data_IF_769138152989
#
_entry.id   IF_769138152989
#
_cell.length_a   1.000
_cell.length_b   1.000
_cell.length_c   1.000
_cell.angle_alpha   90.00
_cell.angle_beta   90.00
_cell.angle_gamma   90.00
#
_symmetry.space_group_name_H-M   'P 1'
#
loop_
_entity.id
_entity.type
_entity.pdbx_description
1 polymer ?
#
# COMPACT_ATOMS: atom_id res chain seq x y z
N UNK A 1 -24.15 -38.30 -12.67
CA UNK A 1 -23.48 -36.89 -12.37
C UNK A 1 -24.43 -35.65 -12.61
N UNK A 2 -25.59 -35.31 -11.84
CA UNK A 2 -25.97 -33.88 -11.90
C UNK A 2 -24.60 -32.95 -12.41
N UNK A 3 -24.70 -32.43 -13.25
CA UNK A 3 -23.99 -31.08 -13.73
C UNK A 3 -24.35 -29.60 -12.64
N UNK A 4 -23.94 -29.74 -11.56
CA UNK A 4 -24.30 -28.18 -10.72
C UNK A 4 -23.44 -27.08 -11.25
N UNK A 5 -24.64 -26.69 -11.76
CA UNK A 5 -24.28 -25.46 -12.42
C UNK A 5 -23.26 -24.16 -11.55
N UNK A 6 -21.89 -24.18 -12.20
CA UNK A 6 -21.32 -23.24 -11.59
C UNK A 6 -22.16 -21.95 -11.16
N UNK A 7 -21.80 -21.15 -9.74
CA UNK A 7 -22.33 -20.40 -9.47
C UNK A 7 -21.96 -19.46 -10.54
N UNK A 8 -23.34 -19.06 -11.05
CA UNK A 8 -22.30 -17.29 -12.08
C UNK A 8 -22.30 -16.37 -11.28
N UNK A 9 -21.03 -15.67 -11.32
CA UNK A 9 -20.06 -14.66 -11.44
C UNK A 9 -20.95 -13.66 -11.22
N UNK A 10 -21.31 -12.53 -10.28
CA UNK A 10 -22.15 -11.50 -10.21
C UNK A 10 -21.27 -10.62 -10.00
N UNK A 11 -20.66 -9.52 -11.32
CA UNK A 11 -20.22 -8.26 -10.97
C UNK A 11 -20.99 -7.71 -10.55
N UNK A 12 -20.32 -6.00 -9.80
CA UNK A 12 -20.99 -5.11 -9.05
C UNK A 12 -20.99 -4.20 -9.47
N UNK A 13 -21.66 -3.86 -10.71
CA UNK A 13 -21.25 -2.79 -11.68
C UNK A 13 -21.56 -1.29 -11.27
N UNK A 14 -21.85 -1.27 -9.86
CA UNK A 14 -22.42 -0.27 -9.01
C UNK A 14 -20.74 0.26 -8.49
N UNK A 15 -20.07 -0.75 -7.96
CA UNK A 15 -18.71 -0.75 -7.46
C UNK A 15 -17.58 -0.31 -8.28
N UNK A 16 -17.82 -1.16 -9.50
CA UNK A 16 -16.80 -1.00 -10.56
C UNK A 16 -16.72 0.68 -10.88
N UNK A 17 -18.42 0.80 -11.38
CA UNK A 17 -18.16 2.64 -11.71
C UNK A 17 -17.83 3.72 -10.51
N UNK A 18 -17.99 2.86 -8.93
CA UNK A 18 -17.15 4.35 -8.19
C UNK A 18 -16.33 4.14 -8.13
N UNK A 19 -15.36 2.90 -8.69
CA UNK A 19 -13.70 2.68 -8.70
C UNK A 19 -13.37 3.26 -9.79
N UNK A 20 -13.49 3.24 -11.19
CA UNK A 20 -13.50 4.16 -11.97
C UNK A 20 -13.85 5.66 -12.01
N UNK A 21 -14.46 6.26 -11.60
CA UNK A 21 -14.97 7.44 -10.84
C UNK A 21 -13.95 8.10 -10.01
N UNK A 22 -13.58 6.98 -9.30
CA UNK A 22 -12.39 7.53 -8.03
C UNK A 22 -11.28 8.30 -8.29
N UNK A 23 -10.53 6.71 -8.87
CA UNK A 23 -9.11 6.18 -9.37
C UNK A 23 -9.13 6.59 -11.10
N UNK A 24 -7.88 6.46 -10.85
CA UNK A 24 -7.01 6.77 -12.36
C UNK A 24 -6.28 5.78 -12.55
N UNK A 25 -5.48 5.77 -13.61
CA UNK A 25 -4.37 4.82 -14.24
C UNK A 25 -3.52 5.49 -15.01
N UNK A 26 -2.46 5.30 -14.77
CA UNK A 26 -1.51 5.97 -16.25
C UNK A 26 0.42 5.61 -15.72
N UNK A 27 1.11 4.53 -16.24
CA UNK A 27 2.01 4.38 -16.20
C UNK A 27 2.40 3.19 -15.09
N UNK A 28 1.74 2.60 -14.76
CA UNK A 28 1.28 1.20 -13.71
C UNK A 28 1.16 1.88 -12.52
N UNK A 29 0.82 2.88 -12.15
CA UNK A 29 0.25 3.84 -11.28
C UNK A 29 -0.73 4.32 -11.00
N UNK A 30 -1.65 4.36 -9.97
CA UNK A 30 -2.88 4.52 -9.83
C UNK A 30 -2.49 5.53 -8.64
N UNK A 31 -3.99 6.69 -9.31
CA UNK A 31 -4.11 7.72 -8.83
C UNK A 31 -5.63 8.13 -8.22
N UNK A 32 -5.64 8.74 -6.88
CA UNK A 32 -7.20 8.93 -6.69
C UNK A 32 -7.38 10.70 -7.54
N UNK A 33 -8.62 11.21 -7.57
CA UNK A 33 -8.78 12.81 -8.06
C UNK A 33 -8.35 13.86 -7.57
N UNK A 34 -7.09 13.65 -6.31
CA UNK A 34 -6.58 14.89 -5.73
C UNK A 34 -4.52 14.16 -6.38
N UNK A 35 -4.63 13.39 -7.44
CA UNK A 35 -3.64 12.99 -7.70
C UNK A 35 -2.57 12.44 -6.70
N UNK A 36 -3.10 12.10 -5.88
CA UNK A 36 -2.59 11.17 -4.98
C UNK A 36 -1.86 9.43 -5.50
N UNK A 37 -1.55 8.88 -5.29
CA UNK A 37 -0.71 7.44 -5.45
C UNK A 37 -1.31 6.86 -4.66
N UNK A 38 -2.18 5.53 -5.39
CA UNK A 38 -2.80 4.18 -4.21
C UNK A 38 -2.07 3.51 -4.66
N UNK A 39 -2.41 2.18 -4.28
CA UNK A 39 -2.30 0.79 -4.49
C UNK A 39 -3.33 -0.19 -4.35
N UNK A 40 -3.26 -1.61 -5.02
CA UNK A 40 -4.40 -2.70 -4.56
C UNK A 40 -3.26 -3.66 -4.07
N UNK A 41 -4.21 -4.12 -3.30
CA UNK A 41 -3.62 -5.33 -2.00
C UNK A 41 -4.47 -6.47 -1.99
N UNK A 42 -4.17 -7.63 -2.27
CA UNK A 42 -4.94 -8.86 -1.52
C UNK A 42 -4.91 -8.67 -0.23
N UNK A 43 -6.65 -8.65 0.56
CA UNK A 43 -6.16 -8.46 2.24
C UNK A 43 -5.55 -9.46 3.14
N UNK A 44 -5.63 -10.71 2.42
CA UNK A 44 -4.94 -11.96 2.92
C UNK A 44 -2.94 -11.33 2.61
N UNK A 45 -2.66 -11.26 1.55
CA UNK A 45 -1.22 -10.25 1.34
C UNK A 45 -0.72 -9.56 2.06
N UNK A 46 -1.74 -8.22 2.40
CA UNK A 46 -1.32 -7.10 3.19
C UNK A 46 -1.36 -7.68 4.70
N UNK A 47 -1.62 -9.00 5.43
CA UNK A 47 -1.50 -9.21 6.29
C UNK A 47 -0.52 -9.52 6.71
N UNK A 48 -0.01 -10.98 5.42
CA UNK A 48 1.51 -11.66 5.52
C UNK A 48 2.26 -10.82 5.48
N UNK A 49 1.92 -9.26 4.74
CA UNK A 49 3.36 -8.80 4.50
C UNK A 49 3.53 -8.42 5.74
N UNK A 50 2.44 -7.54 6.73
CA UNK A 50 2.61 -6.96 7.72
C UNK A 50 3.51 -8.14 9.05
N UNK A 51 2.86 -9.06 8.92
CA UNK A 51 3.36 -10.46 10.02
C UNK A 51 4.64 -10.14 9.58
N UNK A 52 5.40 -10.56 8.16
CA UNK A 52 7.10 -10.47 7.80
C UNK A 52 7.58 -9.17 8.27
N UNK A 53 7.23 -7.94 7.77
CA UNK A 53 7.68 -6.65 8.62
C UNK A 53 7.98 -6.87 9.82
N UNK A 54 6.71 -6.90 10.71
CA UNK A 54 7.03 -7.04 12.12
C UNK A 54 7.71 -8.11 12.71
N UNK A 55 7.90 -9.03 12.28
CA UNK A 55 9.41 -9.77 12.93
C UNK A 55 10.59 -9.58 12.55
N UNK A 56 10.51 -8.69 11.67
CA UNK A 56 12.30 -7.55 11.19
C UNK A 56 12.51 -6.55 12.38
N UNK A 57 11.26 -6.09 12.68
CA UNK A 57 11.00 -4.91 13.81
C UNK A 57 10.79 -5.79 15.10
N UNK A 58 11.82 -5.07 15.98
CA UNK A 58 11.69 -4.99 17.46
C UNK A 58 10.81 -3.92 17.98
N UNK A 59 9.45 -3.44 17.50
CA UNK A 59 8.84 -2.17 18.01
C UNK A 59 7.48 -2.39 17.90
N UNK A 60 6.33 -1.64 19.00
CA UNK A 60 5.20 -1.97 18.56
C UNK A 60 4.44 -1.63 17.21
N UNK A 61 4.65 -2.13 16.22
CA UNK A 61 4.15 -1.84 15.26
C UNK A 61 2.76 -1.88 14.48
N UNK A 62 1.96 -2.77 15.17
CA UNK A 62 0.65 -2.34 15.45
C UNK A 62 -0.01 -0.73 16.45
N UNK A 63 0.67 -0.07 16.74
CA UNK A 63 0.54 0.77 17.20
C UNK A 63 1.13 2.19 16.20
N UNK A 64 1.78 1.74 15.39
CA UNK A 64 2.66 2.75 14.38
C UNK A 64 2.09 2.91 12.90
N UNK A 65 1.28 1.65 12.73
CA UNK A 65 0.39 1.37 11.64
C UNK A 65 -0.83 2.12 11.91
N UNK A 66 -1.39 2.10 13.44
CA UNK A 66 -2.80 2.59 13.54
C UNK A 66 -2.54 4.43 13.37
N UNK A 67 -1.28 5.08 13.70
CA UNK A 67 -0.98 6.33 13.76
C UNK A 67 -0.83 6.68 12.13
N UNK A 68 -0.18 6.35 11.62
CA UNK A 68 -0.39 6.41 10.28
C UNK A 68 -1.54 6.46 9.42
N UNK A 69 -2.57 5.41 10.14
CA UNK A 69 -3.63 5.71 9.59
C UNK A 69 -4.56 6.32 9.89
N UNK A 70 -4.26 7.06 11.33
CA UNK A 70 -5.01 8.00 11.54
C UNK A 70 -4.49 8.96 11.12
N UNK A 71 -3.30 9.73 10.95
CA UNK A 71 -2.90 10.87 9.96
C UNK A 71 -3.51 10.78 8.94
N UNK A 72 -2.85 9.99 8.18
CA UNK A 72 -3.06 9.91 6.56
C UNK A 72 -4.83 10.18 6.13
N UNK A 73 -5.76 9.19 7.34
CA UNK A 73 -7.16 9.39 6.71
C UNK A 73 -7.81 10.91 7.49
N UNK A 74 -7.04 11.42 7.95
CA UNK A 74 -7.48 12.63 8.54
C UNK A 74 -7.22 13.71 7.64
N UNK A 75 -5.66 13.26 6.64
CA UNK A 75 -5.62 14.57 5.99
C UNK A 75 -6.62 14.45 4.64
N UNK A 76 -6.90 13.29 4.33
CA UNK A 76 -8.05 12.70 3.16
C UNK A 76 -9.08 13.54 3.27
N UNK A 77 -9.22 12.94 4.66
CA UNK A 77 -11.03 13.77 5.16
C UNK A 77 -10.78 15.53 4.72
N UNK A 78 -9.82 15.96 4.94
CA UNK A 78 -9.62 17.35 4.90
C UNK A 78 -9.60 17.89 3.87
N UNK A 79 -9.40 17.01 3.01
CA UNK A 79 -9.49 17.62 1.13
C UNK A 79 -10.70 16.71 0.64
N UNK A 80 -11.33 16.59 1.53
CA UNK A 80 -13.15 16.31 1.36
C UNK A 80 -14.41 17.15 1.81
N UNK A 81 -15.69 17.15 1.66
CA UNK A 81 -16.84 17.92 1.89
C UNK A 81 -16.92 17.06 3.38
N UNK A 82 -16.44 15.76 3.46
CA UNK A 82 -16.43 14.91 5.27
C UNK A 82 -17.61 15.90 6.64
N UNK A 83 -16.48 17.03 6.35
CA UNK A 83 -16.40 17.57 7.59
C UNK A 83 -17.68 18.83 7.65
N UNK A 84 -17.76 19.35 6.51
CA UNK A 84 -18.91 20.57 5.75
C UNK A 84 -20.61 19.44 6.00
N UNK A 85 -20.11 18.22 5.85
CA UNK A 85 -21.95 17.69 5.84
C UNK A 85 -22.20 18.44 7.49
N UNK A 86 -23.66 19.01 7.14
CA UNK A 86 -24.61 19.59 8.19
C UNK A 86 -25.99 19.50 8.18
N UNK A 87 -27.28 19.87 9.03
CA UNK A 87 -28.40 19.82 8.49
C UNK A 87 -29.16 18.20 9.57
N UNK A 88 -30.29 18.22 8.95
CA UNK A 88 -30.69 17.50 9.80
C UNK A 88 -30.64 16.08 9.79
N UNK A 89 -30.35 15.16 10.10
CA UNK A 89 -29.97 13.71 10.04
C UNK A 89 -28.09 13.86 9.56
N UNK A 90 -27.78 14.83 10.08
CA UNK A 90 -26.29 15.30 9.57
C UNK A 90 -25.18 13.21 10.09
N UNK A 91 -25.25 13.23 11.11
CA UNK A 91 -24.62 11.25 11.37
C UNK A 91 -25.24 10.76 10.69
N UNK A 92 -26.24 10.64 9.85
CA UNK A 92 -26.94 9.55 9.10
C UNK A 92 -26.67 9.77 7.25
N UNK A 93 -26.22 11.33 7.14
CA UNK A 93 -25.25 11.10 5.98
C UNK A 93 -24.11 11.25 6.08
N UNK A 94 -23.27 11.76 6.95
CA UNK A 94 -22.10 11.03 6.94
C UNK A 94 -21.77 9.67 7.35
N UNK A 95 -22.40 8.60 8.16
CA UNK A 95 -22.75 7.14 7.43
C UNK A 95 -22.77 6.75 6.02
N UNK A 96 -23.66 7.54 5.81
CA UNK A 96 -23.88 6.46 4.38
C UNK A 96 -22.44 7.09 3.42
N UNK A 97 -22.20 8.60 3.50
CA UNK A 97 -20.96 8.78 2.75
C UNK A 97 -19.42 8.11 2.92
N UNK A 98 -19.58 7.71 4.75
CA UNK A 98 -18.11 6.87 4.72
C UNK A 98 -18.72 4.95 4.00
N UNK A 99 -19.78 5.16 4.26
CA UNK A 99 -19.85 3.66 3.77
C UNK A 99 -19.73 3.54 2.45
N UNK A 100 -20.38 4.27 1.41
CA UNK A 100 -20.00 5.07 0.17
C UNK A 100 -18.30 4.64 -0.34
N UNK A 101 -17.95 5.76 0.45
CA UNK A 101 -16.03 5.87 -0.09
C UNK A 101 -15.59 4.43 0.77
N UNK A 102 -15.44 3.80 2.07
CA UNK A 102 -14.90 2.77 2.15
C UNK A 102 -15.21 1.29 1.35
N UNK A 103 -16.45 1.48 1.09
CA UNK A 103 -16.80 0.36 0.00
C UNK A 103 -16.07 0.44 -1.45
N UNK A 104 -15.79 1.44 -2.04
CA UNK A 104 -15.03 1.65 -2.98
C UNK A 104 -13.32 1.57 -2.68
N UNK A 105 -13.04 1.45 -1.58
CA UNK A 105 -11.23 1.52 -1.27
C UNK A 105 -11.33 -0.09 -0.68
N UNK A 106 -12.67 -0.81 -0.60
CA UNK A 106 -12.41 -2.34 0.39
C UNK A 106 -12.10 -2.40 1.98
N UNK A 107 -12.43 -1.10 2.43
CA UNK A 107 -12.13 -0.76 4.02
C UNK A 107 -13.10 -1.48 5.24
N UNK A 108 -14.11 -1.64 4.17
CA UNK A 108 -14.87 -2.52 5.37
C UNK A 108 -16.67 -1.46 5.83
N UNK A 109 -17.29 -1.93 6.54
CA UNK A 109 -18.69 -0.97 6.88
C UNK A 109 -17.95 -0.19 8.25
N UNK A 110 -17.89 0.94 8.14
CA UNK A 110 -17.66 1.74 9.47
C UNK A 110 -19.12 1.25 10.27
N UNK A 111 -19.53 1.53 11.50
CA UNK A 111 -20.88 1.96 12.29
C UNK A 111 -20.38 3.42 13.04
N UNK A 112 -20.67 4.10 12.70
CA UNK A 112 -20.34 5.86 14.07
C UNK A 112 -20.92 5.24 14.94
N UNK A 113 -22.40 4.57 15.33
CA UNK A 113 -23.02 4.46 16.68
C UNK A 113 -22.30 3.65 17.57
N UNK A 114 -22.04 2.53 16.73
CA UNK A 114 -21.29 1.54 17.73
C UNK A 114 -19.70 1.53 17.85
N UNK A 115 -18.97 2.48 17.34
CA UNK A 115 -17.73 3.10 17.06
C UNK A 115 -16.90 1.79 16.65
N UNK A 116 -17.48 1.12 15.58
CA UNK A 116 -16.87 0.13 15.12
C UNK A 116 -17.12 0.22 13.62
N UNK A 117 -15.83 -1.03 13.15
CA UNK A 117 -15.85 -0.88 11.64
C UNK A 117 -15.61 -2.85 11.34
N UNK A 118 -16.89 -3.36 10.80
CA UNK A 118 -16.59 -4.29 10.24
C UNK A 118 -15.66 -4.86 8.98
N UNK A 119 -14.77 -5.40 8.95
CA UNK A 119 -13.69 -6.11 8.02
C UNK A 119 -12.95 -6.99 8.33
N UNK A 120 -12.29 -7.65 7.30
CA UNK A 120 -11.06 -8.69 7.32
C UNK A 120 -9.62 -7.83 7.35
N UNK A 121 -9.76 -6.68 7.42
CA UNK A 121 -7.78 -5.59 7.27
C UNK A 121 -7.64 -6.05 8.56
N UNK A 122 -6.16 -5.70 8.99
CA UNK A 122 -5.49 -5.79 10.07
C UNK A 122 -6.47 -4.04 11.28
N UNK A 123 -6.41 -5.42 12.47
CA UNK A 123 -7.40 -4.18 13.10
C UNK A 123 -6.44 -2.68 13.44
N UNK A 124 -5.52 -2.86 13.79
CA UNK A 124 -4.91 -1.20 13.39
C UNK A 124 -4.88 -0.62 12.45
N UNK A 125 -5.30 -0.90 10.95
CA UNK A 125 -5.91 0.43 10.65
C UNK A 125 -7.05 0.65 10.30
N UNK A 126 -8.07 -0.79 10.69
CA UNK A 126 -9.10 -0.21 10.63
C UNK A 126 -9.22 0.72 12.20
N UNK A 127 -8.99 0.45 13.54
CA UNK A 127 -8.59 1.76 14.35
C UNK A 127 -8.27 3.01 14.27
N UNK A 128 -7.22 2.77 13.46
CA UNK A 128 -6.42 4.15 12.64
C UNK A 128 -7.69 5.68 11.89
N UNK A 129 -8.09 4.14 10.88
CA UNK A 129 -9.12 5.15 10.04
C UNK A 129 -10.21 5.97 10.31
N UNK A 130 -10.99 4.71 11.43
CA UNK A 130 -12.32 5.17 12.10
C UNK A 130 -11.78 6.16 13.07
N UNK A 131 -10.54 6.40 13.82
CA UNK A 131 -10.33 7.22 14.75
C UNK A 131 -9.74 8.66 13.88
N UNK A 132 -9.72 8.58 12.87
CA UNK A 132 -9.80 10.03 12.34
C UNK A 132 -10.55 10.27 11.63
N UNK A 133 -11.99 9.64 11.77
CA UNK A 133 -13.27 10.24 11.31
C UNK A 133 -13.74 10.76 12.68
N UNK A 134 -13.84 9.62 14.10
CA UNK A 134 -14.29 10.65 15.47
C UNK A 134 -13.88 11.66 15.80
N UNK A 135 -12.31 11.69 15.30
CA UNK A 135 -11.55 13.06 15.54
C UNK A 135 -12.23 14.01 14.76
N UNK A 136 -12.41 14.07 13.38
CA UNK A 136 -13.09 15.06 12.43
C UNK A 136 -14.49 15.42 12.74
N UNK A 137 -14.88 14.89 13.59
CA UNK A 137 -16.65 14.71 13.61
C UNK A 137 -17.15 15.50 14.92
N UNK A 138 -15.70 14.99 15.81
CA UNK A 138 -15.88 16.14 17.56
C UNK A 138 -15.53 17.11 17.49
N UNK A 139 -14.17 17.16 16.44
CA UNK A 139 -13.36 18.87 16.45
C UNK A 139 -12.31 18.43 17.72
N UNK A 140 -12.10 17.51 18.53
CA UNK A 140 -11.06 17.58 19.53
C UNK A 140 -10.11 16.26 19.32
N UNK A 141 -9.27 16.01 20.06
CA UNK A 141 -8.25 14.81 20.30
C UNK A 141 -8.76 13.71 20.97
N UNK A 142 -8.52 13.08 20.46
CA UNK A 142 -9.29 11.64 21.31
C UNK A 142 -7.55 10.27 21.62
N UNK A 143 -7.80 9.95 22.88
CA UNK A 143 -7.40 8.96 22.94
C UNK A 143 -7.80 7.75 22.75
N UNK A 144 -7.45 7.04 21.87
CA UNK A 144 -7.72 5.31 21.17
C UNK A 144 -7.20 4.20 22.38
N UNK A 145 -8.26 3.71 22.44
CA UNK A 145 -7.90 2.33 22.56
C UNK A 145 -9.01 0.93 21.31
N UNK A 146 -8.39 0.33 21.12
CA UNK A 146 -9.49 -0.65 20.33
C UNK A 146 -9.27 -2.12 21.01
N UNK A 147 -10.06 -2.93 20.54
CA UNK A 147 -10.39 -4.59 20.75
C UNK A 147 -11.20 -4.94 19.36
N UNK A 148 -10.35 -5.57 18.74
CA UNK A 148 -10.13 -6.81 18.00
C UNK A 148 -10.80 -8.09 18.62
N UNK A 149 -12.17 -7.97 17.92
CA UNK A 149 -13.29 -9.07 18.27
C UNK A 149 -13.35 -9.80 16.92
N UNK A 150 -12.12 -10.21 16.65
CA UNK A 150 -11.66 -11.78 15.81
C UNK A 150 -12.24 -11.16 14.31
N UNK A 151 -12.19 -12.10 13.38
CA UNK A 151 -11.92 -12.21 12.13
C UNK A 151 -13.17 -11.34 11.15
N UNK A 152 -13.46 -10.33 12.01
CA UNK A 152 -14.63 -9.27 10.98
C UNK A 152 -15.18 -8.23 11.89
N UNK A 153 -14.70 -8.02 12.98
CA UNK A 153 -15.00 -6.45 13.57
C UNK A 153 -13.51 -5.95 14.25
N UNK A 154 -13.30 -4.90 14.09
CA UNK A 154 -12.77 -3.84 14.97
C UNK A 154 -13.59 -2.85 16.15
N UNK A 155 -13.48 -2.58 17.37
CA UNK A 155 -14.25 -1.59 18.21
C UNK A 155 -13.25 -0.82 18.55
N UNK A 156 -13.70 0.61 18.59
CA UNK A 156 -13.35 1.69 19.18
C UNK A 156 -13.72 2.33 20.83
N UNK A 157 -12.52 2.47 21.68
CA UNK A 157 -13.11 2.93 22.85
C UNK A 157 -12.31 4.57 22.85
N UNK A 158 -13.02 5.49 23.22
CA UNK A 158 -12.71 6.46 23.42
C UNK A 158 -12.54 7.01 24.77
N UNK A 159 -11.16 7.37 24.83
CA UNK A 159 -10.97 8.41 26.53
C UNK A 159 -11.22 10.35 26.04
N UNK A 160 -11.87 11.00 26.40
CA UNK A 160 -11.50 12.39 26.18
C UNK A 160 -10.36 12.96 26.66
N UNK A 161 -9.44 13.95 25.56
CA UNK A 161 -8.47 14.90 26.13
C UNK A 161 -8.82 16.24 25.99
N UNK A 162 -7.94 17.33 27.10
CA UNK A 162 -7.71 18.09 26.57
C UNK A 162 -7.38 18.84 25.43
N UNK A 163 -6.75 18.32 24.24
CA UNK A 163 -5.66 18.64 23.32
C UNK A 163 -7.00 19.12 22.32
N UNK A 164 -6.52 20.53 21.92
CA UNK A 164 -7.76 20.93 20.46
C UNK A 164 -6.83 19.63 19.57
N UNK A 165 -8.39 19.74 18.68
CA UNK A 165 -7.91 19.06 17.14
C UNK A 165 -7.23 20.25 16.35
N UNK A 166 -5.89 19.12 16.14
CA UNK A 166 -4.87 19.61 15.34
C UNK A 166 -5.25 20.02 13.55
N UNK A 167 -4.65 20.73 13.08
CA UNK A 167 -4.84 20.66 11.65
C UNK A 167 -3.91 19.50 10.90
N UNK A 168 -4.85 18.38 10.16
CA UNK A 168 -3.87 17.45 9.77
C UNK A 168 -2.93 17.69 8.15
N UNK A 169 -1.73 16.76 8.86
CA UNK A 169 -0.53 17.40 8.18
C UNK A 169 -0.64 16.96 7.02
N UNK A 170 0.20 17.06 5.50
CA UNK A 170 0.30 16.17 4.56
C UNK A 170 1.45 15.13 4.54
N UNK A 171 1.05 13.65 3.92
CA UNK A 171 2.20 12.98 3.88
C UNK A 171 3.64 13.61 4.06
N UNK A 172 4.78 12.84 4.65
CA UNK A 172 6.21 13.37 3.82
C UNK A 172 6.27 13.48 2.37
N UNK A 173 7.08 13.84 2.04
CA UNK A 173 7.68 14.23 1.04
C UNK A 173 8.95 13.35 0.25
N UNK A 174 8.98 12.34 -0.02
CA UNK A 174 10.21 11.70 -0.19
C UNK A 174 10.59 12.10 -1.48
N UNK A 175 11.73 11.87 -2.22
CA UNK A 175 12.27 12.00 -3.79
C UNK A 175 11.46 11.20 -4.57
N UNK A 176 11.29 9.82 -4.40
CA UNK A 176 11.06 8.57 -5.18
C UNK A 176 9.13 9.48 -5.55
N UNK A 177 8.73 9.52 -4.71
CA UNK A 177 7.29 10.60 -4.71
C UNK A 177 6.78 11.48 -5.82
N UNK A 178 7.83 12.09 -6.53
CA UNK A 178 7.49 13.07 -7.68
C UNK A 178 6.82 12.02 -8.99
N UNK A 179 5.93 12.26 -9.26
CA UNK A 179 4.76 11.75 -10.13
C UNK A 179 4.58 13.01 -11.53
N UNK A 180 5.86 12.67 -12.93
CA UNK A 180 5.56 13.05 -13.97
C UNK A 180 4.32 13.27 -14.38
N UNK A 181 3.40 14.30 -14.92
CA UNK A 181 2.05 14.05 -15.71
C UNK A 181 2.04 13.37 -16.85
N UNK A 182 1.18 12.85 -16.80
CA UNK A 182 0.64 11.82 -17.72
C UNK A 182 -0.55 11.65 -17.87
N UNK A 183 -1.11 11.13 -19.53
CA UNK A 183 -1.99 11.16 -19.55
C UNK A 183 -2.68 9.81 -19.02
N UNK A 184 -3.84 10.08 -17.61
CA UNK A 184 -4.54 8.76 -17.18
C UNK A 184 -5.64 8.86 -18.04
N UNK A 185 -5.81 7.41 -17.52
CA UNK A 185 -7.39 6.54 -17.90
C UNK A 185 -8.02 6.19 -16.68
N UNK A 186 -9.84 5.92 -16.36
CA UNK A 186 -10.44 5.74 -15.35
C UNK A 186 -9.32 4.36 -15.00
N UNK A 187 -9.22 3.93 -13.72
CA UNK A 187 -9.13 2.74 -13.12
C UNK A 187 -10.34 1.74 -13.58
N UNK A 188 -10.39 0.45 -14.58
CA UNK A 188 -11.33 -0.21 -14.71
C UNK A 188 -10.57 -1.83 -14.17
N UNK A 189 -11.74 -2.17 -13.00
CA UNK A 189 -11.18 -3.62 -12.20
C UNK A 189 -12.39 -4.26 -12.40
N UNK A 190 -12.64 -5.34 -12.75
CA UNK A 190 -13.98 -6.17 -12.61
C UNK A 190 -13.76 -6.64 -11.36
N UNK A 191 -15.27 -6.71 -10.50
CA UNK A 191 -14.67 -6.85 -9.48
C UNK A 191 -16.47 -7.21 -9.33
N UNK A 192 -16.70 -8.65 -7.81
CA UNK A 192 -17.74 -8.85 -7.45
C UNK A 192 -18.03 -7.65 -6.00
N UNK A 193 -19.09 -8.09 -5.02
CA UNK A 193 -19.53 -6.94 -4.29
C UNK A 193 -18.74 -7.31 -3.06
N UNK A 194 -18.21 -6.19 -2.64
CA UNK A 194 -17.25 -6.18 -1.46
C UNK A 194 -15.74 -6.35 -1.89
N UNK A 195 -15.55 -6.25 -3.44
CA UNK A 195 -14.25 -5.60 -3.77
C UNK A 195 -13.34 -7.07 -3.84
N UNK A 196 -14.37 -8.05 -4.70
CA UNK A 196 -13.64 -9.35 -4.74
C UNK A 196 -13.27 -9.74 -6.17
N UNK A 197 -11.67 -10.09 -6.11
CA UNK A 197 -11.45 -10.72 -7.45
C UNK A 197 -11.22 -12.25 -7.54
N UNK A 198 -11.73 -13.30 -8.21
CA UNK A 198 -11.21 -14.92 -8.17
C UNK A 198 -11.38 -15.15 -6.99
N UNK A 199 -12.32 -14.84 -5.79
CA UNK A 199 -12.56 -15.40 -4.50
C UNK A 199 -11.75 -14.45 -3.80
N UNK A 200 -10.94 -13.54 -4.05
CA UNK A 200 -10.21 -13.32 -2.99
C UNK A 200 -10.48 -11.52 -3.04
N UNK A 201 -10.75 -11.38 -1.80
CA UNK A 201 -10.69 -9.50 -1.38
C UNK A 201 -9.46 -8.68 -1.58
N UNK A 202 -9.99 -7.62 -1.97
CA UNK A 202 -9.00 -6.63 -2.32
C UNK A 202 -9.01 -5.23 -1.59
N UNK A 203 -8.00 -4.78 -1.24
CA UNK A 203 -8.54 -3.39 -0.95
C UNK A 203 -7.42 -2.28 -1.76
N UNK A 204 -7.68 -0.93 -1.63
CA UNK A 204 -6.92 0.01 -2.04
C UNK A 204 -6.39 1.01 -0.88
N UNK A 205 -5.19 1.03 -0.73
CA UNK A 205 -4.52 1.76 -0.26
C UNK A 205 -3.93 3.09 -0.68
N UNK A 206 -3.45 4.15 0.16
CA UNK A 206 -2.89 5.19 -0.40
C UNK A 206 -0.72 5.53 -0.19
N UNK A 207 -0.04 5.78 -1.11
CA UNK A 207 0.55 5.70 -0.75
C UNK A 207 1.44 6.49 0.92
N UNK A 208 0.95 7.73 1.23
CA UNK A 208 0.99 8.29 1.99
C UNK A 208 0.86 7.68 3.37
N UNK A 209 -0.06 6.33 3.43
CA UNK A 209 -0.11 5.42 4.76
C UNK A 209 1.11 4.75 5.11
N UNK A 210 2.43 4.25 3.27
CA UNK A 210 3.35 3.93 3.59
C UNK A 210 4.40 4.81 3.96
N UNK A 211 4.33 6.00 3.14
CA UNK A 211 5.08 7.09 3.68
C UNK A 211 5.35 7.72 5.48
N UNK A 212 4.13 7.59 5.89
CA UNK A 212 4.39 7.95 6.89
C UNK A 212 4.51 6.53 8.32
N UNK A 213 4.37 5.44 7.61
CA UNK A 213 5.07 4.47 8.56
C UNK A 213 6.46 4.25 8.41
N UNK A 214 7.14 4.55 7.23
CA UNK A 214 8.15 4.54 6.59
C UNK A 214 8.88 5.63 8.06
N UNK A 215 8.34 7.07 8.10
CA UNK A 215 8.80 8.21 8.89
C UNK A 215 8.55 7.86 10.35
N UNK A 216 7.77 6.93 10.80
CA UNK A 216 7.29 6.63 12.09
C UNK A 216 8.46 5.55 12.16
N UNK A 217 8.71 4.93 11.60
CA UNK A 217 10.22 4.36 11.71
C UNK A 217 11.16 4.64 11.90
N UNK A 218 11.69 6.07 11.65
CA UNK A 218 12.69 6.33 11.84
C UNK A 218 13.47 5.94 13.31
N UNK A 219 14.64 5.99 13.47
CA UNK A 219 15.05 5.61 14.85
C UNK A 219 15.28 4.46 15.01
N UNK A 220 14.73 3.77 14.09
CA UNK A 220 14.60 1.83 14.45
C UNK A 220 15.95 1.34 13.98
N UNK A 221 16.59 0.70 15.05
CA UNK A 221 18.19 0.02 14.83
C UNK A 221 17.71 -1.08 14.38
N UNK A 222 17.78 -1.71 12.92
CA UNK A 222 17.40 -2.78 12.42
C UNK A 222 18.83 -3.20 11.26
N UNK A 223 19.46 -4.58 11.67
CA UNK A 223 20.46 -5.02 11.41
C UNK A 223 20.04 -5.47 10.13
N UNK A 224 20.89 -4.90 9.09
CA UNK A 224 21.03 -5.05 7.66
C UNK A 224 22.26 -5.46 7.18
N UNK A 225 21.90 -6.73 6.24
CA UNK A 225 23.28 -7.09 5.29
C UNK A 225 23.49 -5.80 4.00
N UNK A 226 24.41 -5.78 4.75
CA UNK A 226 24.87 -3.80 3.64
C UNK A 226 25.21 -5.11 2.78
N UNK A 227 26.04 -6.31 2.58
CA UNK A 227 26.17 -6.96 1.42
C UNK A 227 25.45 -7.17 0.28
N UNK A 228 24.06 -7.52 1.29
CA UNK A 228 22.89 -7.90 0.28
C UNK A 228 22.38 -6.54 -0.14
N UNK A 229 21.91 -5.79 0.24
CA UNK A 229 21.22 -4.32 0.52
C UNK A 229 21.92 -2.91 0.55
N UNK A 230 22.11 -2.42 -0.80
CA UNK A 230 23.30 -1.29 -1.23
C UNK A 230 22.07 -0.22 -1.19
N UNK A 231 21.86 0.80 -0.57
CA UNK A 231 21.44 1.98 -0.24
C UNK A 231 22.10 3.37 -0.49
N UNK A 232 21.75 4.10 -1.66
CA UNK A 232 22.39 5.15 -1.31
C UNK A 232 21.81 6.18 -0.36
N UNK A 233 22.42 6.34 0.80
CA UNK A 233 21.77 6.99 2.01
C UNK A 233 21.66 8.51 1.55
N UNK A 234 22.42 8.88 1.29
CA UNK A 234 22.46 9.95 0.76
C UNK A 234 21.11 11.17 -0.50
N UNK A 235 20.96 9.73 -0.51
CA UNK A 235 19.29 9.98 -1.54
C UNK A 235 18.24 9.03 -1.21
N UNK A 236 18.44 8.84 0.34
CA UNK A 236 17.17 7.99 0.76
C UNK A 236 17.50 8.05 2.39
N UNK A 237 16.65 9.29 2.97
CA UNK A 237 16.09 9.41 4.78
C UNK A 237 15.56 7.86 5.00
N UNK A 238 16.19 7.66 5.96
CA UNK A 238 15.10 5.85 6.87
C UNK A 238 15.36 4.95 6.07
N UNK A 239 16.47 4.91 5.95
CA UNK A 239 17.17 3.77 4.86
C UNK A 239 16.84 2.50 5.80
N UNK A 240 17.44 2.33 6.56
CA UNK A 240 16.72 1.08 7.55
C UNK A 240 15.30 0.68 7.32
N UNK A 241 14.63 1.28 7.86
CA UNK A 241 12.86 0.92 7.64
C UNK A 241 12.71 1.21 5.85
N UNK A 242 13.27 1.72 5.00
CA UNK A 242 13.16 1.21 4.05
C UNK A 242 13.31 -0.32 3.33
N UNK A 243 14.50 -0.78 3.80
CA UNK A 243 15.57 -1.83 3.65
C UNK A 243 14.70 -2.77 4.27
N UNK A 244 13.86 -2.29 5.72
CA UNK A 244 13.08 -3.72 6.44
C UNK A 244 11.67 -3.91 5.98
N UNK A 245 11.23 -2.63 5.49
CA UNK A 245 9.83 -2.84 4.46
C UNK A 245 10.14 -3.74 3.07
N UNK A 246 11.26 -3.31 2.62
CA UNK A 246 11.81 -4.19 0.80
C UNK A 246 12.01 -5.81 1.53
N UNK A 247 13.07 -6.06 2.34
CA UNK A 247 12.88 -7.62 3.03
C UNK A 247 11.75 -8.01 3.20
N UNK A 248 10.51 -7.36 3.80
CA UNK A 248 9.05 -8.09 4.16
C UNK A 248 8.42 -8.40 2.86
N UNK A 249 8.41 -7.54 1.72
CA UNK A 249 7.97 -7.42 0.67
C UNK A 249 8.64 -8.73 -0.32
N UNK A 250 10.01 -8.61 -0.04
CA UNK A 250 10.77 -9.79 -0.84
C UNK A 250 10.27 -11.11 -0.27
N UNK A 251 10.18 -11.33 0.98
CA UNK A 251 9.84 -12.63 1.28
C UNK A 251 8.80 -12.64 1.25
N UNK A 252 7.43 -11.73 1.41
CA UNK A 252 6.15 -11.97 0.86
C UNK A 252 6.16 -12.72 -0.38
N UNK A 253 6.54 -12.01 -1.37
CA UNK A 253 7.01 -12.29 -2.88
C UNK A 253 7.46 -13.79 -3.26
N UNK A 254 8.41 -14.58 -2.55
CA UNK A 254 8.92 -15.73 -2.38
C UNK A 254 7.95 -16.70 -1.93
N UNK A 255 7.16 -16.42 -1.15
CA UNK A 255 5.82 -17.21 -0.52
C UNK A 255 4.88 -17.63 -1.56
N UNK A 256 5.07 -16.56 -2.79
CA UNK A 256 3.76 -16.94 -3.99
C UNK A 256 3.82 -18.10 -4.84
N UNK A 257 2.86 -18.48 -5.62
CA UNK A 257 3.36 -19.28 -6.24
C UNK A 257 3.35 -18.94 -7.68
N UNK A 258 3.76 -17.63 -8.01
CA UNK A 258 4.45 -16.44 -9.29
C UNK A 258 5.11 -17.12 -9.70
N UNK A 259 5.42 -17.66 -10.79
CA UNK A 259 6.25 -17.97 -11.85
C UNK A 259 6.95 -16.93 -12.69
N UNK A 260 8.50 -17.13 -12.72
CA UNK A 260 9.26 -15.64 -13.52
C UNK A 260 9.92 -16.54 -14.29
N UNK A 261 9.88 -16.01 -15.54
CA UNK A 261 10.51 -16.06 -17.02
C UNK A 261 11.19 -15.09 -17.71
N UNK A 262 12.22 -15.41 -17.43
CA UNK A 262 13.02 -14.08 -18.14
C UNK A 262 14.21 -15.09 -19.07
N UNK A 263 14.06 -14.92 -20.70
CA UNK A 263 14.60 -14.99 -21.92
C UNK A 263 15.94 -13.59 -21.77
N UNK A 264 15.61 -12.73 -21.77
CA UNK A 264 16.23 -11.35 -22.23
C UNK A 264 15.92 -10.30 -21.09
N UNK A 265 17.14 -9.31 -20.96
CA UNK A 265 16.99 -8.51 -20.19
C UNK A 265 15.82 -7.43 -20.24
N UNK A 266 15.69 -7.48 -21.31
CA UNK A 266 14.07 -6.65 -21.85
C UNK A 266 12.68 -6.88 -21.19
N UNK A 267 12.48 -8.79 -21.20
CA UNK A 267 11.37 -8.92 -20.87
C UNK A 267 11.22 -8.59 -19.34
N UNK A 268 12.05 -8.41 -18.42
CA UNK A 268 11.58 -7.31 -17.53
C UNK A 268 10.39 -6.47 -17.17
N UNK A 269 10.94 -5.57 -18.38
CA UNK A 269 9.53 -4.83 -18.58
C UNK A 269 8.00 -5.49 -18.46
N UNK A 270 7.56 -6.54 -19.14
CA UNK A 270 7.00 -7.39 -19.17
C UNK A 270 6.49 -8.23 -17.44
N UNK A 271 7.45 -8.09 -17.10
CA UNK A 271 7.27 -8.83 -16.03
C UNK A 271 6.97 -7.78 -14.41
N UNK A 272 7.48 -6.68 -14.59
CA UNK A 272 7.10 -5.02 -14.05
C UNK A 272 5.83 -4.75 -14.70
N UNK A 273 5.30 -4.89 -15.53
CA UNK A 273 3.84 -4.99 -15.99
C UNK A 273 2.87 -5.43 -15.01
N UNK A 274 3.16 -6.68 -14.89
CA UNK A 274 2.76 -7.60 -14.45
C UNK A 274 2.37 -8.08 -12.79
N UNK A 275 3.61 -7.46 -12.42
CA UNK A 275 3.51 -7.86 -10.91
C UNK A 275 3.77 -6.72 -9.87
N UNK A 276 4.26 -5.13 -11.06
CA UNK A 276 4.02 -3.75 -10.02
C UNK A 276 3.01 -3.23 -10.79
N UNK A 277 3.19 -2.69 -12.04
CA UNK A 277 1.78 -2.06 -12.63
C UNK A 277 0.70 -2.33 -12.35
N UNK A 278 -0.06 -3.31 -12.41
CA UNK A 278 -1.24 -4.28 -12.41
C UNK A 278 -1.47 -4.05 -10.85
N UNK A 279 -0.78 -3.12 -9.43
CA UNK A 279 -0.88 -3.14 -8.66
C UNK A 279 -1.06 -1.49 -7.90
N UNK A 280 -0.55 -0.81 -9.29
CA UNK A 280 -0.24 0.50 -8.63
C UNK A 280 0.92 0.93 -8.33
N UNK A 281 2.14 -0.27 -8.74
CA UNK A 281 3.34 0.23 -7.60
C UNK A 281 4.52 1.06 -8.32
N UNK A 282 4.29 0.80 -9.65
CA UNK A 282 5.00 2.00 -10.48
C UNK A 282 5.39 0.98 -12.09
N UNK A 283 5.30 1.62 -12.69
CA UNK A 283 6.25 0.79 -14.37
C UNK A 283 7.38 1.61 -14.42
N UNK A 284 8.54 0.76 -14.73
CA UNK A 284 9.45 1.24 -14.93
C UNK A 284 10.10 2.24 -16.57
N UNK A 285 10.61 2.81 -16.41
CA UNK A 285 10.73 3.46 -18.16
C UNK A 285 12.19 3.18 -18.81
N UNK A 286 13.21 2.39 -18.11
CA UNK A 286 13.96 1.50 -18.65
C UNK A 286 14.53 0.18 -18.01
N UNK A 287 14.84 -0.61 -18.77
CA UNK A 287 15.67 -1.78 -18.09
C UNK A 287 16.68 -2.34 -19.26
N UNK A 288 17.99 -2.12 -18.43
CA UNK A 288 19.19 -3.05 -19.05
C UNK A 288 19.92 -4.00 -18.28
N UNK A 289 19.88 -5.19 -19.03
CA UNK A 289 21.03 -6.37 -18.65
C UNK A 289 22.60 -5.71 -18.08
N UNK A 290 23.28 -6.12 -17.29
CA UNK A 290 24.64 -5.35 -16.74
C UNK A 290 25.15 -6.72 -16.73
N UNK A 291 25.32 -8.18 -16.68
CA UNK A 291 26.33 -9.08 -17.51
C UNK A 291 25.65 -10.20 -17.95
N UNK A 292 26.16 -11.13 -17.73
CA UNK A 292 25.75 -12.10 -18.64
C UNK A 292 25.09 -13.42 -17.38
N UNK A 293 24.80 -13.64 -16.31
CA UNK A 293 24.66 -14.19 -15.08
C UNK A 293 22.93 -13.29 -14.59
N UNK A 294 22.44 -12.17 -15.94
CA UNK A 294 21.56 -12.49 -15.07
C UNK A 294 21.02 -11.16 -14.67
N UNK A 295 21.92 -10.44 -14.73
CA UNK A 295 22.10 -9.05 -13.54
C UNK A 295 21.33 -7.91 -14.30
N UNK A 296 20.71 -7.12 -14.39
CA UNK A 296 19.45 -6.20 -14.78
C UNK A 296 19.61 -4.88 -13.63
N UNK A 297 19.31 -3.61 -14.73
CA UNK A 297 19.48 -2.78 -14.33
C UNK A 297 17.89 -2.31 -14.23
N UNK A 298 17.08 -1.71 -13.48
CA UNK A 298 15.61 -1.23 -13.50
C UNK A 298 15.45 0.35 -13.50
N UNK A 299 14.86 1.24 -13.61
CA UNK A 299 15.31 2.59 -13.97
C UNK A 299 13.84 3.21 -14.08
N UNK A 300 13.26 3.75 -12.76
CA UNK A 300 12.07 4.50 -12.88
C UNK A 300 12.43 6.65 -12.68
N UNK A 301 11.31 6.70 -13.26
CA UNK A 301 10.79 8.49 -13.09
C UNK A 301 10.13 8.36 -11.59
N UNK A 302 9.32 7.80 -11.39
CA UNK A 302 8.63 7.35 -10.24
C UNK A 302 8.19 6.45 -9.21
N UNK A 303 8.47 6.47 -7.93
CA UNK A 303 8.53 4.81 -7.32
C UNK A 303 7.39 5.07 -6.02
N UNK A 304 6.74 5.58 -6.04
CA UNK A 304 5.88 5.71 -4.52
C UNK A 304 5.99 5.00 -3.65
N UNK A 305 6.22 3.82 -3.71
CA UNK A 305 6.02 2.21 -3.57
C UNK A 305 7.69 1.88 -3.96
N UNK A 306 8.75 2.32 -3.49
CA UNK A 306 9.63 1.98 -3.76
C UNK A 306 10.23 0.81 -2.97
N UNK A 307 9.72 0.64 -1.93
CA UNK A 307 10.30 -0.57 -1.34
C UNK A 307 9.47 -1.79 -1.49
N UNK A 308 8.06 -1.66 -1.81
CA UNK A 308 7.57 -2.97 -2.52
C UNK A 308 8.00 -3.12 -3.58
N UNK A 309 8.23 -2.42 -4.31
CA UNK A 309 9.27 -2.33 -5.83
C UNK A 309 10.41 -2.96 -6.02
N UNK A 310 11.05 -2.78 -5.02
CA UNK A 310 12.62 -3.18 -4.25
C UNK A 310 12.69 -4.80 -3.79
N UNK A 311 11.83 -4.81 -2.53
CA UNK A 311 11.08 -6.26 -2.56
C UNK A 311 11.13 -7.28 -3.86
N UNK A 312 9.85 -7.01 -4.20
CA UNK A 312 8.92 -7.65 -5.22
C UNK A 312 10.25 -7.88 -6.64
N UNK A 313 10.70 -6.91 -6.55
CA UNK A 313 11.68 -7.57 -7.96
C UNK A 313 12.82 -8.08 -7.35
N UNK A 314 13.55 -7.76 -6.48
CA UNK A 314 14.32 -8.83 -5.67
C UNK A 314 13.69 -10.52 -5.20
N UNK A 315 12.84 -10.50 -5.28
CA UNK A 315 11.89 -12.25 -4.87
C UNK A 315 11.88 -12.72 -6.75
N UNK A 316 11.24 -11.67 -7.26
CA UNK A 316 10.92 -11.68 -8.86
C UNK A 316 12.27 -12.61 -9.29
N UNK A 317 13.42 -11.72 -8.92
CA UNK A 317 14.83 -12.05 -9.78
C UNK A 317 15.42 -13.54 -9.29
N UNK A 318 15.52 -13.49 -7.74
CA UNK A 318 15.95 -14.67 -7.16
C UNK A 318 15.50 -15.93 -7.66
N UNK A 319 14.04 -15.69 -7.27
CA UNK A 319 12.84 -17.04 -8.34
C UNK A 319 13.53 -17.14 -9.67
N UNK A 320 13.67 -16.47 -10.60
CA UNK A 320 13.89 -16.59 -12.49
C UNK A 320 15.36 -16.99 -11.72
N UNK A 321 16.33 -16.50 -11.62
CA UNK A 321 17.86 -16.70 -11.56
C UNK A 321 18.12 -18.25 -10.43
N UNK A 322 17.16 -18.30 -9.77
CA UNK A 322 17.58 -19.59 -8.45
C UNK A 322 18.21 -18.74 -7.52
N UNK A 323 19.41 -18.40 -7.30
CA UNK A 323 20.17 -18.01 -6.39
C UNK A 323 20.11 -16.78 -5.77
N UNK A 324 20.94 -16.55 -4.84
CA UNK A 324 20.63 -15.22 -4.06
C UNK A 324 21.28 -13.81 -4.49
N UNK A 325 19.91 -12.76 -4.37
CA UNK A 325 20.00 -11.46 -4.94
C UNK A 325 20.54 -10.78 -4.50
N UNK A 326 21.61 -9.54 -4.87
CA UNK A 326 21.88 -8.43 -4.14
C UNK A 326 21.33 -7.36 -5.12
N UNK A 327 20.78 -6.46 -4.05
CA UNK A 327 20.24 -5.29 -4.45
C UNK A 327 20.97 -4.04 -3.88
N UNK A 328 21.16 -2.74 -5.08
CA UNK A 328 21.36 -1.48 -4.76
C UNK A 328 20.51 -1.22 -5.77
N UNK A 329 20.45 -0.11 -4.48
CA UNK A 329 19.33 1.08 -5.15
C UNK A 329 20.06 2.34 -4.72
N UNK A 330 19.94 3.17 -6.21
CA UNK A 330 20.50 4.67 -6.22
C UNK A 330 19.58 5.77 -6.66
N UNK A 331 19.98 6.73 -6.43
CA UNK A 331 19.24 8.24 -6.98
C UNK A 331 20.13 8.98 -7.84
N UNK A 332 19.65 8.81 -9.07
CA UNK A 332 20.12 9.32 -10.40
C UNK A 332 19.54 10.54 -11.41
N UNK A 333 20.10 12.07 -10.61
CA UNK A 333 19.67 13.02 -11.99
C UNK A 333 17.87 12.84 -11.31
N UNK A 334 17.39 12.66 -10.59
CA UNK A 334 16.13 12.49 -10.12
C UNK A 334 15.27 11.14 -10.70
N UNK A 335 15.84 10.45 -11.05
CA UNK A 335 15.34 9.12 -11.15
C UNK A 335 15.82 7.76 -10.45
N UNK A 336 15.10 6.74 -10.06
CA UNK A 336 16.02 5.77 -9.23
C UNK A 336 16.22 4.30 -10.11
N UNK A 337 17.40 3.86 -9.62
CA UNK A 337 17.77 3.15 -10.54
C UNK A 337 17.79 1.61 -9.21
N UNK A 338 17.63 0.23 -9.06
CA UNK A 338 17.40 -0.32 -8.63
C UNK A 338 18.06 -1.68 -9.81
N UNK A 339 19.21 -1.76 -9.25
CA UNK A 339 20.16 -2.87 -9.61
C UNK A 339 19.87 -4.15 -8.66
N UNK A 340 19.88 -5.56 -9.87
CA UNK A 340 19.85 -6.72 -9.23
C UNK A 340 20.73 -7.74 -9.85
N UNK A 341 21.63 -8.22 -9.02
CA UNK A 341 22.75 -8.81 -9.18
C UNK A 341 23.04 -10.46 -8.58
N UNK A 342 23.46 -11.16 -8.98
CA UNK A 342 23.81 -12.33 -8.01
C UNK A 342 24.72 -11.59 -6.85
N UNK A 343 24.14 -12.52 -6.10
CA UNK A 343 24.88 -12.07 -4.76
C UNK A 343 26.72 -12.44 -4.39
N UNK A 344 26.67 -13.83 -4.69
CA UNK A 344 27.73 -14.55 -5.22
C UNK A 344 28.45 -13.87 -6.20
N UNK A 345 30.05 -13.63 -5.81
CA UNK A 345 31.13 -13.73 -7.02
C UNK A 345 31.05 -14.79 -7.95
N UNK A 346 30.72 -14.98 -9.51
CA UNK A 346 30.04 -15.71 -10.45
C UNK A 346 31.74 -15.52 -10.58
N UNK A 347 32.09 -16.87 -10.87
CA UNK A 347 33.85 -16.97 -11.40
C UNK A 347 34.21 -17.24 -12.88
#
# INVERSE_FOLDING_TARGET
MPLVDAPTIQLDESLMQGIANTFSTSRGLIFDKSDHPWCIWHVGQLQHWWRLYGEKVDSPMGRKLANAAVEQESWQLNQTNFASIKGIFRSKKQQKWLEERWNTFGWGKPDIKDSSLENKLLSSLSAGWLHAVFESMNQTRLRLRWEDRGSHACKLMFDETNYPYQEPVAPPAFAWNSIPKANSSPLNIEVEKGLIVDGERLCLLPAGLFDRLLDSSAGIEIDIDQEVWQIDIASFEHSAGLVALAEASKAQFLDTEQHILIMNPEDWMEVCQQILASRGYSMPTKVKGIDAHGGVKVTFESCPFLFICMGVLAGAWQRAEGRPVKTTCEGVNGQFVITLESFHELA
#
